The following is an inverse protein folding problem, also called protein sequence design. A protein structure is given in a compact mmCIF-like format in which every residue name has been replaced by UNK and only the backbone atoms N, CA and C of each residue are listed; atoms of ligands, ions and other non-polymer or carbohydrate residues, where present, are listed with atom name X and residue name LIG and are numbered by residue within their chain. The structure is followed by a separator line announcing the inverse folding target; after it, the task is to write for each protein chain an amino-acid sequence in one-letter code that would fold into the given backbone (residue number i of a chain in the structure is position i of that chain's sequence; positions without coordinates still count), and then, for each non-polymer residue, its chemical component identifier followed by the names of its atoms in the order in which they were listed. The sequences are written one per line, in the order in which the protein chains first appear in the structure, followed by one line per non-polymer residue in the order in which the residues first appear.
data_IF_551945679217
#
_entry.id   IF_551945679217
#
_cell.length_a   1.000
_cell.length_b   1.000
_cell.length_c   1.000
_cell.angle_alpha   90.00
_cell.angle_beta   90.00
_cell.angle_gamma   90.00
#
_symmetry.space_group_name_H-M   'P 1'
#
loop_
_entity.id
_entity.type
_entity.pdbx_description
1 polymer ?
#
# COMPACT_ATOMS: atom_id res chain seq x y z
N UNK A 1 -0.32 -10.94 -10.03
CA UNK A 1 -1.79 -11.36 -10.58
C UNK A 1 -0.49 -12.58 -11.46
N UNK A 2 -1.12 -13.46 -11.77
CA UNK A 2 -0.61 -14.53 -13.05
C UNK A 2 -0.84 -14.10 -14.42
N UNK A 3 -0.28 -14.42 -15.55
CA UNK A 3 -0.70 -14.56 -16.88
C UNK A 3 -0.37 -15.47 -17.47
N UNK A 4 -1.02 -15.76 -18.67
CA UNK A 4 -0.07 -16.77 -19.46
C UNK A 4 0.34 -15.71 -21.03
N UNK A 5 1.51 -16.62 -21.50
CA UNK A 5 2.10 -16.57 -22.40
C UNK A 5 2.04 -17.11 -23.87
N UNK A 6 0.66 -16.50 -24.28
CA UNK A 6 1.12 -17.46 -25.66
C UNK A 6 1.09 -16.55 -27.25
N UNK A 7 2.19 -17.84 -27.91
CA UNK A 7 2.47 -17.33 -29.22
C UNK A 7 2.91 -17.93 -30.12
N UNK A 8 2.98 -17.68 -31.23
CA UNK A 8 3.36 -18.51 -32.50
C UNK A 8 5.03 -18.43 -32.80
N UNK A 9 5.66 -19.83 -32.74
CA UNK A 9 6.72 -20.53 -33.14
C UNK A 9 6.80 -20.63 -34.50
N UNK A 10 7.53 -19.77 -35.57
CA UNK A 10 7.88 -19.93 -36.58
C UNK A 10 9.35 -20.15 -37.04
N UNK A 11 9.55 -22.10 -37.30
CA UNK A 11 10.85 -22.26 -37.53
C UNK A 11 10.61 -22.94 -39.25
N UNK A 12 11.47 -22.35 -39.82
CA UNK A 12 11.20 -22.58 -41.59
C UNK A 12 9.99 -23.32 -42.30
N UNK A 13 8.91 -22.16 -41.65
CA UNK A 13 7.89 -22.33 -42.33
C UNK A 13 6.52 -23.08 -41.80
N UNK A 14 7.32 -24.31 -40.38
CA UNK A 14 6.62 -24.55 -40.06
C UNK A 14 5.78 -23.93 -38.70
N UNK A 15 4.88 -23.21 -38.42
CA UNK A 15 4.08 -22.88 -37.22
C UNK A 15 3.44 -23.74 -36.28
N UNK A 16 3.76 -23.32 -35.09
CA UNK A 16 3.22 -24.18 -33.80
C UNK A 16 2.94 -23.36 -33.10
N UNK A 17 1.98 -23.31 -31.88
CA UNK A 17 1.35 -22.36 -31.07
C UNK A 17 2.01 -22.99 -29.48
N UNK A 18 2.31 -22.14 -28.72
CA UNK A 18 3.19 -22.29 -27.52
C UNK A 18 1.95 -21.39 -26.37
N UNK A 19 2.29 -21.93 -25.45
CA UNK A 19 1.07 -21.47 -23.95
C UNK A 19 1.87 -21.81 -22.67
N UNK A 20 2.66 -20.67 -22.05
CA UNK A 20 3.57 -20.86 -21.14
C UNK A 20 2.37 -21.71 -19.73
N UNK A 21 3.02 -22.13 -19.12
CA UNK A 21 2.46 -22.01 -17.40
C UNK A 21 1.96 -20.19 -16.74
N UNK A 22 1.45 -20.35 -16.13
CA UNK A 22 1.19 -18.50 -15.02
C UNK A 22 2.64 -18.23 -15.22
N UNK A 23 2.63 -17.17 -15.31
CA UNK A 23 4.16 -16.30 -14.97
C UNK A 23 3.45 -15.13 -13.94
N UNK A 24 4.13 -14.42 -12.90
CA UNK A 24 3.82 -13.30 -12.81
C UNK A 24 3.49 -12.22 -13.79
N UNK A 25 3.06 -11.40 -13.94
CA UNK A 25 3.00 -10.62 -14.84
C UNK A 25 4.36 -9.37 -14.49
N UNK A 26 4.65 -8.98 -13.72
CA UNK A 26 6.30 -8.01 -13.56
C UNK A 26 7.45 -9.33 -14.54
N UNK A 27 7.60 -10.18 -14.77
CA UNK A 27 7.89 -10.80 -16.13
C UNK A 27 7.49 -10.96 -16.99
N UNK A 28 6.15 -10.44 -17.51
CA UNK A 28 5.53 -11.32 -18.94
C UNK A 28 6.52 -10.02 -19.95
N UNK A 29 6.42 -8.78 -19.85
CA UNK A 29 7.06 -8.01 -20.63
C UNK A 29 8.83 -8.66 -20.77
N UNK A 30 9.14 -8.74 -19.73
CA UNK A 30 10.68 -9.47 -19.78
C UNK A 30 11.05 -10.88 -20.48
N UNK A 31 9.95 -11.75 -20.53
CA UNK A 31 9.99 -12.65 -20.83
C UNK A 31 9.79 -12.96 -22.68
N UNK A 32 8.25 -12.18 -22.82
CA UNK A 32 8.57 -11.54 -23.89
C UNK A 32 9.19 -11.26 -24.97
N UNK A 33 9.98 -9.98 -24.52
CA UNK A 33 10.91 -9.22 -24.79
C UNK A 33 11.78 -10.24 -25.41
N UNK A 34 12.30 -10.91 -24.24
CA UNK A 34 13.50 -12.02 -24.64
C UNK A 34 13.22 -13.19 -25.60
N UNK A 35 11.69 -13.82 -25.71
CA UNK A 35 11.26 -14.66 -26.60
C UNK A 35 11.37 -13.99 -27.94
N UNK A 36 11.10 -12.97 -28.10
CA UNK A 36 11.10 -12.02 -29.46
C UNK A 36 12.63 -12.06 -29.89
N UNK A 37 13.03 -11.83 -29.36
CA UNK A 37 14.78 -11.74 -29.69
C UNK A 37 15.60 -12.78 -30.33
N UNK A 38 14.57 -13.94 -30.61
CA UNK A 38 15.26 -15.08 -30.75
C UNK A 38 14.95 -15.14 -32.24
N UNK A 39 13.99 -14.15 -32.69
CA UNK A 39 13.51 -13.90 -34.28
C UNK A 39 12.33 -15.03 -34.78
N UNK A 40 12.40 -15.91 -34.11
CA UNK A 40 11.72 -16.81 -34.33
C UNK A 40 10.19 -17.07 -33.81
N UNK A 41 9.52 -16.38 -32.74
CA UNK A 41 8.38 -15.82 -32.12
C UNK A 41 7.76 -15.02 -32.66
N UNK A 42 6.53 -15.50 -32.93
CA UNK A 42 5.28 -14.07 -33.67
C UNK A 42 3.77 -14.13 -32.64
N UNK A 43 3.37 -12.92 -32.96
CA UNK A 43 2.19 -12.79 -32.67
C UNK A 43 2.09 -13.13 -31.16
N UNK A 44 2.66 -12.42 -29.85
CA UNK A 44 2.30 -12.95 -28.85
C UNK A 44 1.64 -11.90 -28.08
N UNK A 45 0.64 -13.15 -27.59
CA UNK A 45 -0.54 -12.67 -26.75
C UNK A 45 -0.40 -12.87 -25.10
N UNK A 46 -0.72 -11.92 -23.98
CA UNK A 46 -0.82 -12.05 -22.96
C UNK A 46 -2.22 -12.69 -22.52
N UNK A 47 -2.18 -13.62 -21.58
CA UNK A 47 -3.81 -13.68 -21.49
C UNK A 47 -3.61 -13.71 -19.82
N UNK A 48 -4.69 -13.13 -19.48
CA UNK A 48 -5.28 -12.95 -18.31
C UNK A 48 -5.93 -13.97 -17.02
N UNK A 49 -6.05 -13.78 -15.84
CA UNK A 49 -6.95 -15.06 -15.33
C UNK A 49 -8.47 -15.07 -15.92
N UNK A 50 -8.72 -14.22 -15.84
CA UNK A 50 -10.04 -14.34 -17.11
C UNK A 50 -10.47 -15.08 -18.52
N UNK A 51 -9.22 -15.02 -19.09
CA UNK A 51 -8.86 -15.98 -20.45
C UNK A 51 -9.09 -14.53 -21.26
N UNK A 52 -9.22 -13.35 -21.21
CA UNK A 52 -9.07 -12.25 -21.75
C UNK A 52 -7.66 -12.31 -22.40
N UNK A 53 -7.48 -12.08 -24.08
CA UNK A 53 -6.70 -11.92 -24.40
C UNK A 53 -5.90 -10.51 -25.05
N UNK A 54 -4.78 -10.07 -24.63
CA UNK A 54 -4.22 -9.05 -24.84
C UNK A 54 -3.18 -8.90 -26.27
N UNK A 55 -3.21 -8.18 -27.02
CA UNK A 55 -1.56 -7.96 -27.92
C UNK A 55 -0.57 -7.80 -27.00
N UNK A 56 0.53 -8.06 -27.12
CA UNK A 56 1.86 -7.31 -26.54
C UNK A 56 1.73 -5.71 -26.37
N UNK A 57 1.10 -4.99 -27.40
CA UNK A 57 1.19 -3.74 -27.17
C UNK A 57 -0.01 -3.11 -25.95
N UNK A 58 -1.10 -3.42 -26.19
CA UNK A 58 -2.33 -3.56 -25.08
C UNK A 58 -1.78 -4.01 -23.74
N UNK A 59 -1.22 -4.77 -23.62
CA UNK A 59 -0.95 -5.65 -22.23
C UNK A 59 0.12 -4.13 -21.68
N UNK A 60 1.26 -3.76 -22.59
CA UNK A 60 1.94 -3.09 -22.48
C UNK A 60 1.36 -1.52 -21.69
N UNK A 61 0.54 -1.46 -22.30
CA UNK A 61 -0.27 -0.17 -22.27
C UNK A 61 -1.30 -0.27 -20.85
N UNK A 62 -1.67 -1.75 -20.72
CA UNK A 62 -2.42 -1.97 -19.66
C UNK A 62 -1.40 -1.99 -17.95
N UNK A 63 -0.47 -2.67 -18.57
CA UNK A 63 0.82 -2.89 -17.62
C UNK A 63 1.45 -1.34 -17.09
N UNK A 64 1.55 -0.59 -17.73
CA UNK A 64 1.77 1.17 -17.65
C UNK A 64 0.42 1.48 -16.75
N UNK A 65 -0.41 1.42 -16.86
CA UNK A 65 -1.80 1.74 -16.14
C UNK A 65 -1.65 0.90 -14.57
N UNK A 66 -1.86 0.22 -14.35
CA UNK A 66 -1.56 -0.91 -13.36
C UNK A 66 -0.14 -1.24 -12.51
N UNK A 67 1.00 -0.76 -13.22
CA UNK A 67 2.13 0.45 -12.84
C UNK A 67 2.01 1.70 -12.23
N UNK A 68 1.16 2.71 -12.31
CA UNK A 68 0.78 3.01 -11.77
C UNK A 68 0.36 3.81 -10.15
N UNK A 69 -0.48 2.38 -9.73
CA UNK A 69 -1.28 2.13 -8.73
C UNK A 69 -0.66 1.62 -8.06
N UNK A 70 -0.40 2.11 -6.27
CA UNK A 70 0.46 1.31 -5.28
C UNK A 70 -0.19 -0.04 -4.82
N UNK A 71 1.04 -0.63 -4.91
CA UNK A 71 0.37 -2.28 -4.15
C UNK A 71 1.40 -2.25 -3.13
N UNK A 72 0.84 -3.80 -2.20
CA UNK A 72 1.70 -4.12 -0.80
C UNK A 72 2.29 -3.28 -0.08
N UNK A 73 0.98 -2.13 0.69
CA UNK A 73 1.16 -1.25 0.93
C UNK A 73 1.13 -1.98 2.61
N UNK A 74 1.72 -1.42 3.22
CA UNK A 74 1.93 -1.49 4.82
C UNK A 74 1.79 0.03 5.28
N UNK A 75 1.41 0.13 6.53
CA UNK A 75 0.97 1.20 7.52
C UNK A 75 1.75 0.95 8.53
N UNK A 76 2.94 2.43 9.00
CA UNK A 76 2.97 2.16 10.11
C UNK A 76 2.31 3.12 11.00
N UNK A 77 1.72 3.28 12.08
CA UNK A 77 1.23 4.22 12.74
C UNK A 77 1.49 4.74 14.23
N UNK A 78 1.62 5.77 14.91
CA UNK A 78 1.49 6.20 16.25
C UNK A 78 1.59 7.48 16.59
N UNK A 79 1.03 7.35 17.55
CA UNK A 79 0.73 8.85 18.44
C UNK A 79 1.35 9.05 19.77
N UNK A 80 1.59 10.57 20.33
CA UNK A 80 1.90 10.69 21.29
C UNK A 80 1.36 11.79 21.83
N UNK A 81 0.86 11.97 23.13
CA UNK A 81 0.13 12.90 24.05
C UNK A 81 1.45 13.43 25.06
N UNK A 82 1.03 15.16 24.72
CA UNK A 82 2.16 15.44 26.05
C UNK A 82 0.83 16.40 26.85
N UNK A 83 0.99 15.95 27.80
CA UNK A 83 -0.50 16.60 29.21
C UNK A 83 0.21 18.20 29.43
N UNK A 84 1.24 18.43 29.57
CA UNK A 84 2.11 19.82 30.02
C UNK A 84 1.99 20.58 28.50
N UNK A 85 2.10 20.03 27.71
CA UNK A 85 1.67 21.63 26.67
C UNK A 85 0.20 21.28 25.92
N UNK A 86 -0.54 20.71 26.42
CA UNK A 86 -1.86 20.11 25.68
C UNK A 86 -1.60 20.10 24.13
N UNK A 87 -0.64 19.07 23.72
CA UNK A 87 0.08 19.39 21.99
C UNK A 87 -0.23 17.29 22.00
N UNK A 88 -0.34 16.87 20.65
CA UNK A 88 -0.30 15.88 20.22
C UNK A 88 0.55 15.61 18.93
N UNK A 89 1.30 14.70 19.24
CA UNK A 89 2.29 14.38 17.95
C UNK A 89 1.70 12.81 17.44
N UNK A 90 1.90 13.46 15.79
CA UNK A 90 1.57 12.29 15.38
C UNK A 90 2.35 11.37 14.15
N UNK A 91 2.72 10.29 13.80
CA UNK A 91 3.73 9.94 13.17
C UNK A 91 2.80 8.76 11.84
N UNK A 92 3.60 8.85 10.74
CA UNK A 92 3.41 7.63 9.86
C UNK A 92 4.30 7.12 9.17
N UNK A 93 4.74 6.04 9.16
CA UNK A 93 5.01 5.37 7.52
C UNK A 93 4.58 4.37 6.84
N UNK A 94 4.59 4.79 5.21
CA UNK A 94 3.94 3.93 4.58
C UNK A 94 5.02 3.57 3.63
N UNK A 95 4.82 2.20 3.68
CA UNK A 95 5.92 1.06 2.48
C UNK A 95 4.56 0.92 1.51
N UNK A 96 5.57 0.65 0.24
CA UNK A 96 4.73 0.39 -0.85
C UNK A 96 5.42 0.07 -2.08
N UNK A 97 5.38 -0.72 -2.79
CA UNK A 97 5.13 -1.07 -4.23
C UNK A 97 4.38 -0.39 -5.76
N UNK A 98 5.45 0.41 -6.18
CA UNK A 98 4.91 0.90 -7.47
C UNK A 98 5.56 1.47 -8.65
N UNK A 99 5.48 0.53 -9.69
CA UNK A 99 6.28 0.31 -11.44
C UNK A 99 7.30 -0.80 -10.95
N UNK A 100 7.17 -1.64 -9.87
CA UNK A 100 8.58 -2.67 -9.64
C UNK A 100 9.35 -2.01 -8.51
N UNK A 101 9.46 -0.88 -7.83
CA UNK A 101 9.69 0.23 -7.26
C UNK A 101 9.78 -0.07 -6.21
N UNK A 102 10.07 0.15 -4.75
CA UNK A 102 9.48 0.26 -3.83
C UNK A 102 9.98 1.73 -3.10
N UNK A 103 8.55 1.95 -2.09
CA UNK A 103 8.46 3.16 -2.17
C UNK A 103 8.49 3.31 -0.22
N UNK A 104 8.74 4.55 0.25
CA UNK A 104 8.89 4.87 1.80
C UNK A 104 8.41 6.20 2.12
N UNK A 105 7.04 6.55 2.58
CA UNK A 105 6.83 7.86 2.84
C UNK A 105 7.14 8.16 3.99
N UNK A 106 7.27 9.00 5.06
CA UNK A 106 7.45 9.47 6.43
C UNK A 106 6.93 10.96 6.64
N UNK A 107 5.98 10.68 7.57
CA UNK A 107 5.38 11.74 8.10
C UNK A 107 5.00 12.29 9.15
N UNK A 108 5.06 13.28 9.46
CA UNK A 108 4.20 13.78 11.25
C UNK A 108 3.47 14.91 11.04
N UNK A 109 2.90 15.09 12.02
CA UNK A 109 2.47 16.57 12.15
C UNK A 109 2.15 16.60 13.92
N UNK A 110 1.85 17.97 14.25
CA UNK A 110 1.83 18.59 15.16
C UNK A 110 0.07 18.55 15.02
N UNK A 111 -0.81 18.28 16.32
CA UNK A 111 -1.84 18.41 16.38
C UNK A 111 -2.42 18.77 17.73
N UNK A 112 -3.66 19.70 18.08
CA UNK A 112 -4.07 19.94 19.08
C UNK A 112 -5.57 19.71 18.98
N UNK A 113 -6.00 19.92 20.46
CA UNK A 113 -7.78 19.29 21.12
C UNK A 113 -7.99 18.29 21.28
N UNK A 114 -6.47 17.20 20.90
CA UNK A 114 -6.65 15.82 21.58
C UNK A 114 -6.89 15.67 23.15
N UNK A 115 -7.55 15.14 24.08
CA UNK A 115 -7.12 15.34 25.62
C UNK A 115 -7.03 13.80 26.00
N UNK A 116 -6.13 12.51 25.08
CA UNK A 116 -5.41 11.68 25.77
C UNK A 116 -4.78 11.41 24.57
N UNK A 117 -3.59 10.18 25.11
CA UNK A 117 -2.99 9.14 24.23
C UNK A 117 -3.56 8.56 23.15
N UNK A 118 -4.43 8.04 23.83
CA UNK A 118 -5.62 7.12 22.68
C UNK A 118 -6.17 7.53 21.51
N UNK A 119 -6.31 9.04 22.15
CA UNK A 119 -6.78 9.61 21.01
C UNK A 119 -6.27 10.24 19.99
N UNK A 120 -4.58 9.96 20.84
CA UNK A 120 -3.46 10.86 19.20
C UNK A 120 -3.24 9.55 18.91
N UNK A 121 -3.31 8.63 19.01
CA UNK A 121 -3.10 7.29 18.31
C UNK A 121 -4.32 7.20 17.52
N UNK A 122 -5.56 7.31 17.56
CA UNK A 122 -6.67 7.09 16.78
C UNK A 122 -6.37 7.96 15.89
N UNK A 123 -6.14 9.78 15.94
CA UNK A 123 -5.77 10.52 15.35
C UNK A 123 -4.44 10.18 14.21
N UNK A 124 -3.74 9.33 15.14
CA UNK A 124 -2.44 9.31 13.77
C UNK A 124 -2.95 8.34 12.61
N UNK A 125 -3.92 7.16 13.26
CA UNK A 125 -4.00 6.40 11.93
C UNK A 125 -5.21 7.07 11.15
N UNK A 126 -6.00 7.65 11.63
CA UNK A 126 -6.62 9.15 10.30
C UNK A 126 -5.67 9.50 9.82
N UNK A 127 -4.49 10.45 10.22
CA UNK A 127 -3.41 11.24 9.67
C UNK A 127 -2.68 10.01 8.77
N UNK A 128 -2.48 8.57 9.01
CA UNK A 128 -1.80 7.55 7.82
C UNK A 128 -3.34 7.72 6.92
N UNK A 129 -4.38 7.75 7.10
CA UNK A 129 -5.07 7.15 6.02
C UNK A 129 -5.88 8.48 5.18
N UNK A 130 -5.02 9.94 5.36
CA UNK A 130 -5.20 11.23 4.58
C UNK A 130 -3.77 10.62 3.53
N UNK A 131 -2.88 10.20 4.26
CA UNK A 131 -1.36 10.00 3.41
C UNK A 131 -1.05 9.30 2.41
N UNK A 132 -2.46 8.11 2.61
CA UNK A 132 -3.11 6.83 1.54
C UNK A 132 -3.45 7.77 0.37
N UNK A 133 -4.46 8.61 0.88
CA UNK A 133 -5.19 9.46 -0.33
C UNK A 133 -4.18 9.92 -1.05
N UNK A 134 -2.66 10.79 -0.06
CA UNK A 134 -2.55 11.59 -1.36
C UNK A 134 -1.25 10.94 -2.16
N UNK A 135 -1.03 9.54 -2.00
CA UNK A 135 -0.57 8.88 -2.87
C UNK A 135 -1.70 8.18 -3.71
N UNK A 136 -2.43 8.21 -3.49
CA UNK A 136 -3.46 7.70 -4.98
C UNK A 136 -3.81 6.58 -4.58
N UNK A 137 -3.54 5.75 -3.45
CA UNK A 137 -4.08 4.51 -2.77
C UNK A 137 -5.39 4.13 -3.16
N UNK A 138 -5.85 3.38 -4.20
CA UNK A 138 -7.59 2.86 -3.76
C UNK A 138 -7.48 1.65 -4.22
N UNK A 139 -9.04 0.90 -3.66
CA UNK A 139 -9.54 -0.47 -4.22
C UNK A 139 -7.84 -1.49 -4.07
N UNK A 140 -7.21 -1.32 -3.07
CA UNK A 140 -5.97 -2.36 -2.48
C UNK A 140 -6.45 -2.84 -0.83
N UNK A 141 -5.79 -3.78 -0.81
CA UNK A 141 -5.60 -4.19 0.75
C UNK A 141 -4.87 -3.41 1.37
N UNK A 142 -4.48 -2.86 2.70
CA UNK A 142 -3.95 -2.13 3.55
C UNK A 142 -3.76 -2.79 4.40
N UNK A 143 -2.44 -3.30 4.72
CA UNK A 143 -1.81 -3.55 6.14
C UNK A 143 -1.48 -2.67 6.91
N UNK A 144 -2.31 -2.46 7.96
CA UNK A 144 -2.07 -1.50 8.84
C UNK A 144 -1.76 -2.31 10.25
N UNK A 145 -0.29 -1.58 10.66
CA UNK A 145 0.49 -1.69 11.31
C UNK A 145 0.17 -0.69 12.74
N UNK A 146 0.25 -1.48 13.93
CA UNK A 146 0.88 -0.65 15.26
C UNK A 146 0.94 -1.19 16.57
N UNK A 147 1.58 -0.95 17.26
CA UNK A 147 1.57 -1.68 18.99
C UNK A 147 0.74 -1.32 19.96
N UNK A 148 -0.11 -0.59 19.28
CA UNK A 148 -1.95 0.07 20.64
C UNK A 148 -2.85 -1.44 20.15
N UNK A 149 -2.60 -2.46 20.99
CA UNK A 149 -3.82 -3.14 20.84
C UNK A 149 -5.51 -2.82 21.44
N UNK A 150 -5.45 -2.14 21.69
CA UNK A 150 -6.83 -1.19 22.32
C UNK A 150 -7.57 -0.89 20.90
N UNK A 151 -6.33 0.08 20.18
CA UNK A 151 -6.98 1.05 19.01
C UNK A 151 -7.32 -0.35 17.79
N UNK A 152 -6.36 -0.86 17.60
CA UNK A 152 -6.59 -2.59 16.40
C UNK A 152 -7.38 -2.98 16.81
N UNK A 153 -7.84 -3.70 18.02
CA UNK A 153 -8.96 -4.44 18.20
C UNK A 153 -10.32 -3.80 18.14
N UNK A 154 -10.17 -2.69 18.51
CA UNK A 154 -11.84 -1.83 18.24
C UNK A 154 -11.89 -1.52 16.51
N UNK A 155 -10.91 -1.11 15.61
CA UNK A 155 -10.48 -0.74 14.24
C UNK A 155 -11.40 -2.18 13.66
N UNK A 156 -11.16 -3.34 14.04
CA UNK A 156 -11.60 -4.72 13.80
C UNK A 156 -12.84 -4.78 14.14
N UNK A 157 -13.30 -4.27 15.18
CA UNK A 157 -14.58 -4.37 15.45
C UNK A 157 -14.98 -5.32 16.70
N UNK A 158 -13.77 -6.08 16.97
CA UNK A 158 -13.81 -7.05 17.93
C UNK A 158 -13.99 -6.62 19.48
N UNK A 159 -13.35 -5.67 19.71
CA UNK A 159 -13.90 -5.13 21.18
C UNK A 159 -14.71 -3.58 20.57
N UNK A 160 -15.30 -3.40 22.09
CA UNK A 160 -16.50 -2.47 21.37
C UNK A 160 -15.43 -0.53 21.83
N UNK A 161 -15.87 -0.14 21.61
CA UNK A 161 -15.67 1.18 21.53
C UNK A 161 -17.11 2.37 22.45
N UNK A 162 -16.31 2.44 23.83
CA UNK A 162 -17.03 2.99 24.33
C UNK A 162 -17.01 4.31 24.58
N UNK A 163 -16.08 5.13 24.32
CA UNK A 163 -15.39 6.53 24.10
C UNK A 163 -16.13 7.27 23.15
N UNK A 164 -16.68 8.07 23.19
CA UNK A 164 -17.22 8.91 22.67
C UNK A 164 -16.34 9.51 21.46
N UNK A 165 -15.08 10.44 21.83
CA UNK A 165 -13.67 10.76 21.26
C UNK A 165 -13.35 9.67 20.16
N UNK A 166 -13.14 8.31 20.86
CA UNK A 166 -12.68 7.48 19.89
C UNK A 166 -13.88 6.81 18.75
N UNK A 167 -14.80 6.69 19.20
CA UNK A 167 -16.35 6.65 18.42
C UNK A 167 -16.20 7.31 17.23
N UNK A 168 -15.80 8.78 17.85
CA UNK A 168 -15.71 9.73 16.23
C UNK A 168 -14.78 9.47 14.97
N UNK A 169 -14.01 9.10 16.16
CA UNK A 169 -12.18 8.48 15.14
C UNK A 169 -12.68 7.79 14.40
N UNK A 170 -13.05 6.44 14.64
CA UNK A 170 -13.36 5.09 14.25
C UNK A 170 -14.69 5.67 13.02
N UNK A 171 -15.63 6.47 13.75
CA UNK A 171 -16.08 6.28 12.13
C UNK A 171 -15.56 7.09 10.85
N UNK A 172 -14.28 8.00 11.35
CA UNK A 172 -13.92 9.23 10.65
C UNK A 172 -13.02 8.12 9.27
N UNK A 173 -12.17 6.94 10.40
CA UNK A 173 -11.38 6.16 9.55
C UNK A 173 -11.94 5.31 8.74
N UNK A 174 -13.09 4.58 9.09
CA UNK A 174 -13.81 3.78 8.29
C UNK A 174 -14.69 4.33 7.05
N UNK A 175 -14.74 5.98 7.32
CA UNK A 175 -15.41 6.70 6.04
C UNK A 175 -14.47 6.97 5.24
N UNK A 176 -13.27 7.08 5.80
CA UNK A 176 -12.08 7.19 4.70
C UNK A 176 -12.13 5.85 4.41
N UNK A 177 -11.69 4.92 4.70
CA UNK A 177 -11.63 3.38 4.05
C UNK A 177 -12.42 2.97 2.84
N UNK A 178 -13.68 3.29 3.27
CA UNK A 178 -14.75 3.12 2.42
C UNK A 178 -14.53 4.00 1.49
N UNK A 179 -14.69 5.23 1.31
CA UNK A 179 -14.30 6.56 0.15
C UNK A 179 -13.23 5.87 -0.72
N UNK A 180 -11.85 5.37 -0.12
CA UNK A 180 -11.12 4.62 -0.80
C UNK A 180 -11.39 3.26 -1.55
N UNK A 181 -12.42 2.61 -1.10
CA UNK A 181 -12.44 1.15 -1.33
C UNK A 181 -11.39 0.25 -0.89
N UNK A 182 -10.88 0.68 0.39
CA UNK A 182 -9.44 -0.20 1.03
C UNK A 182 -9.89 -1.11 1.83
N UNK A 183 -9.88 -2.18 2.00
CA UNK A 183 -9.89 -3.46 2.59
C UNK A 183 -8.43 -2.98 3.54
N UNK A 184 -9.06 -2.92 5.13
CA UNK A 184 -7.57 -3.10 6.13
C UNK A 184 -7.62 -4.45 6.54
N UNK A 185 -6.41 -4.46 6.90
CA UNK A 185 -5.69 -5.91 7.42
C UNK A 185 -5.06 -5.57 8.65
N UNK A 186 -5.74 -6.03 9.83
CA UNK A 186 -5.05 -5.19 10.93
C UNK A 186 -4.07 -6.10 11.87
N UNK A 187 -3.02 -5.73 12.03
CA UNK A 187 -1.50 -6.75 12.18
C UNK A 187 -0.93 -5.97 13.23
N UNK A 188 -1.17 -6.32 14.77
CA UNK A 188 -0.49 -5.97 16.25
C UNK A 188 0.70 -6.36 15.96
N UNK A 189 1.80 -5.22 16.31
CA UNK A 189 3.26 -5.75 16.23
C UNK A 189 4.03 -5.27 17.42
N UNK A 190 5.11 -5.83 18.20
CA UNK A 190 5.67 -5.36 19.18
C UNK A 190 6.42 -3.61 19.22
N UNK A 191 6.48 -2.35 20.01
CA UNK A 191 6.86 -1.57 19.85
C UNK A 191 8.19 -1.63 19.04
N UNK A 192 8.75 -2.73 19.27
CA UNK A 192 10.06 -2.69 18.44
C UNK A 192 9.75 -2.88 17.03
N UNK A 193 9.08 -3.16 16.30
CA UNK A 193 8.77 -3.02 15.18
C UNK A 193 7.58 -1.92 14.76
N UNK A 194 7.62 -0.89 15.80
CA UNK A 194 7.17 0.06 15.50
C UNK A 194 7.67 1.67 15.48
N UNK A 195 9.03 1.39 15.71
CA UNK A 195 10.44 2.43 16.37
C UNK A 195 9.99 3.65 15.39
N UNK A 196 9.78 3.82 13.87
CA UNK A 196 9.82 4.22 12.87
C UNK A 196 8.62 5.41 12.81
N UNK A 197 7.48 5.08 13.53
CA UNK A 197 6.47 5.93 13.62
C UNK A 197 6.45 6.34 15.30
N UNK A 198 6.99 5.55 16.07
CA UNK A 198 6.96 6.39 17.15
C UNK A 198 7.69 7.38 17.68
N UNK A 199 8.81 7.07 16.57
CA UNK A 199 10.07 8.44 16.27
C UNK A 199 9.47 9.72 15.80
N UNK A 200 8.56 8.90 14.62
CA UNK A 200 8.16 10.72 14.21
C UNK A 200 7.05 11.16 14.67
N UNK A 201 5.97 10.46 15.93
CA UNK A 201 5.32 11.05 16.52
C UNK A 201 5.96 12.40 17.70
N UNK A 202 7.16 11.72 18.23
CA UNK A 202 7.91 12.65 19.14
C UNK A 202 8.60 13.53 18.43
N UNK A 203 9.37 13.48 17.45
CA UNK A 203 9.77 14.23 16.64
C UNK A 203 8.85 15.51 16.28
N UNK A 204 7.46 15.17 16.04
CA UNK A 204 6.38 16.50 16.05
C UNK A 204 5.95 16.78 17.59
N UNK A 205 5.85 16.08 18.32
CA UNK A 205 5.94 17.01 19.72
C UNK A 205 6.90 17.79 20.31
N UNK A 206 8.71 17.75 19.75
CA UNK A 206 9.45 18.03 19.45
C UNK A 206 9.88 19.48 18.97
N UNK A 207 8.84 19.83 17.88
CA UNK A 207 8.62 21.01 16.73
C UNK A 207 9.59 20.46 15.15
N UNK A 208 10.00 19.54 15.09
CA UNK A 208 10.81 18.96 13.97
C UNK A 208 9.79 18.16 13.07
N UNK A 209 8.97 18.82 12.13
CA UNK A 209 8.77 18.53 11.21
C UNK A 209 9.06 17.73 10.13
N UNK A 210 8.77 16.50 9.66
CA UNK A 210 9.43 15.28 8.93
C UNK A 210 8.25 15.34 7.83
N UNK A 211 8.99 15.49 6.77
CA UNK A 211 8.02 14.93 5.60
C UNK A 211 8.99 14.79 4.54
N UNK A 212 8.63 13.17 4.52
CA UNK A 212 10.05 12.59 2.93
C UNK A 212 9.22 11.53 2.23
N UNK A 213 9.29 11.38 0.77
CA UNK A 213 9.00 10.17 0.18
C UNK A 213 10.15 9.89 -0.89
N UNK A 214 10.64 8.83 -0.59
CA UNK A 214 11.81 8.43 -1.51
C UNK A 214 11.56 7.00 -1.92
N UNK A 215 12.54 6.58 -2.88
CA UNK A 215 12.41 5.41 -3.37
C UNK A 215 13.26 4.47 -2.81
N UNK A 216 13.22 3.66 -2.58
CA UNK A 216 13.91 2.49 -1.12
C UNK A 216 14.71 1.29 -1.92
N UNK A 217 16.21 1.59 -2.17
CA UNK A 217 16.59 -0.04 -2.07
C UNK A 217 15.88 -1.15 -1.49
N UNK A 218 15.99 -2.29 -2.13
CA UNK A 218 15.74 -3.42 -1.68
C UNK A 218 16.16 -3.93 -0.46
#
# INVERSE_FOLDING_TARGET
MQMTIRFIYDFKGVKTTFTSDPVDRNLVLKTADDLLKTGRVKEVNVIDELGQEWSLKEFKKLNEQLDEEPEKITVLFDGGFDAASNRAGVGTAIYYSKGGKRYRLRENAELAGLESNNEAEYAALYFAMQKLEDIGVKSQPVTITGDSLTVLNQLDGDWPCYEESHARFLARIEEKLAAMRIKPLYKPVDRRHNKEADQLARQALEGTAISSHAEIGT
#
